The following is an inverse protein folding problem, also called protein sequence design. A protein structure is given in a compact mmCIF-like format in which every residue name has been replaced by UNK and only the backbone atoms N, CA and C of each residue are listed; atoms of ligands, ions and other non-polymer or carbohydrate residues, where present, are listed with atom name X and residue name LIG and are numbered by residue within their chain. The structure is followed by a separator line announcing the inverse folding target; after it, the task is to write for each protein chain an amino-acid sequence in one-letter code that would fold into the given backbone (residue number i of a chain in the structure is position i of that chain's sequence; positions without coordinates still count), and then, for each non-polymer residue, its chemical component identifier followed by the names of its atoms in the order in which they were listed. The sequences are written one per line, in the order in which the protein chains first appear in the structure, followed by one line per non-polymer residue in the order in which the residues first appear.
data_IF_691835595397
#
_entry.id   IF_691835595397
#
_cell.length_a   1.000
_cell.length_b   1.000
_cell.length_c   1.000
_cell.angle_alpha   90.00
_cell.angle_beta   90.00
_cell.angle_gamma   90.00
#
_symmetry.space_group_name_H-M   'P 1'
#
loop_
_entity.id
_entity.type
_entity.pdbx_description
1 polymer ?
#
# COMPACT_ATOMS: atom_id res chain seq x y z
N UNK A 1 -44.26 -4.50 8.23
CA UNK A 1 -44.19 -5.35 6.75
C UNK A 1 -43.09 -4.53 5.90
N UNK A 2 -41.98 -5.00 5.13
CA UNK A 2 -41.50 -4.87 4.19
C UNK A 2 -42.59 -3.91 3.17
N UNK A 3 -42.35 -2.81 2.57
CA UNK A 3 -43.23 -2.61 1.11
C UNK A 3 -42.38 -3.14 0.09
N UNK A 4 -43.24 -3.27 -1.01
CA UNK A 4 -42.86 -4.72 -1.91
C UNK A 4 -41.92 -3.82 -3.02
N UNK A 5 -42.12 -2.15 -2.51
CA UNK A 5 -40.24 -1.27 -3.24
C UNK A 5 -39.05 -1.35 -2.52
N UNK A 6 -39.46 -1.55 -1.11
CA UNK A 6 -38.41 -1.80 -0.18
C UNK A 6 -37.54 -3.47 -0.67
N UNK A 7 -38.60 -3.93 -0.63
CA UNK A 7 -37.60 -5.48 -1.37
C UNK A 7 -37.02 -5.67 -2.68
N UNK A 8 -37.74 -4.71 -3.75
CA UNK A 8 -37.04 -4.95 -4.79
C UNK A 8 -35.29 -3.64 -4.56
N UNK A 9 -35.69 -2.73 -3.87
CA UNK A 9 -34.47 -2.15 -3.59
C UNK A 9 -33.14 -2.54 -3.12
N UNK A 10 -33.60 -3.32 -1.62
CA UNK A 10 -32.91 -4.28 -1.56
C UNK A 10 -32.26 -5.88 -2.25
N UNK A 11 -33.09 -6.12 -3.07
CA UNK A 11 -32.45 -6.96 -4.06
C UNK A 11 -31.22 -6.48 -5.35
N UNK A 12 -31.80 -5.54 -5.54
CA UNK A 12 -30.98 -4.32 -6.74
C UNK A 12 -29.91 -3.92 -5.66
N UNK A 13 -29.60 -3.77 -4.59
CA UNK A 13 -28.67 -3.27 -3.66
C UNK A 13 -27.65 -4.43 -3.52
N UNK A 14 -28.24 -5.73 -3.33
CA UNK A 14 -27.74 -7.08 -3.30
C UNK A 14 -26.97 -7.19 -4.47
N UNK A 15 -27.84 -7.22 -5.80
CA UNK A 15 -26.92 -7.59 -7.11
C UNK A 15 -25.83 -6.25 -7.16
N UNK A 16 -25.79 -5.54 -7.02
CA UNK A 16 -24.94 -4.66 -6.94
C UNK A 16 -23.45 -5.02 -6.07
N UNK A 17 -24.16 -5.22 -5.19
CA UNK A 17 -22.99 -5.77 -4.29
C UNK A 17 -22.01 -6.73 -4.57
N UNK A 18 -22.87 -7.90 -4.91
CA UNK A 18 -22.41 -9.15 -5.61
C UNK A 18 -21.79 -8.85 -6.71
N UNK A 19 -21.96 -7.97 -8.04
CA UNK A 19 -21.01 -7.78 -8.66
C UNK A 19 -20.10 -7.26 -8.06
N UNK A 20 -19.91 -6.20 -7.52
CA UNK A 20 -18.66 -5.87 -6.83
C UNK A 20 -18.09 -6.41 -6.04
N UNK A 21 -18.02 -6.87 -5.64
CA UNK A 21 -17.16 -8.10 -4.76
C UNK A 21 -16.97 -9.24 -5.78
N UNK A 22 -16.98 -9.32 -7.08
CA UNK A 22 -16.48 -10.38 -7.77
C UNK A 22 -15.05 -10.64 -7.56
N UNK A 23 -14.70 -11.88 -7.46
CA UNK A 23 -13.11 -11.85 -6.93
C UNK A 23 -12.02 -11.67 -8.14
N UNK A 24 -12.35 -11.62 -9.64
CA UNK A 24 -11.60 -10.79 -10.26
C UNK A 24 -11.50 -9.46 -10.07
N UNK A 25 -12.17 -9.10 -9.96
CA UNK A 25 -12.24 -7.36 -9.90
C UNK A 25 -11.46 -7.05 -8.23
N UNK A 26 -11.38 -7.49 -7.35
CA UNK A 26 -10.64 -7.50 -6.19
C UNK A 26 -9.48 -7.70 -6.37
N UNK A 27 -8.86 -9.29 -7.40
CA UNK A 27 -7.46 -9.40 -7.61
C UNK A 27 -7.05 -8.11 -8.23
N UNK A 28 -7.80 -7.69 -9.75
CA UNK A 28 -7.21 -7.06 -10.44
C UNK A 28 -7.03 -5.37 -9.49
N UNK A 29 -8.05 -5.47 -8.81
CA UNK A 29 -7.75 -3.55 -7.85
C UNK A 29 -6.39 -4.25 -6.88
N UNK A 30 -6.37 -4.99 -6.32
CA UNK A 30 -4.84 -5.47 -5.32
C UNK A 30 -3.66 -5.36 -6.65
N UNK A 31 -3.40 -5.88 -7.60
CA UNK A 31 -3.07 -5.82 -8.88
C UNK A 31 -2.11 -4.42 -8.94
N UNK A 32 -3.49 -3.43 -9.39
CA UNK A 32 -3.16 -2.24 -9.84
C UNK A 32 -2.86 -1.31 -8.13
N UNK A 33 -2.98 -1.88 -7.59
CA UNK A 33 -2.48 -1.21 -5.98
C UNK A 33 -1.15 -1.26 -5.95
N UNK A 34 -0.21 -2.84 -6.06
CA UNK A 34 0.57 -3.20 -5.83
C UNK A 34 1.39 -2.69 -7.19
N UNK A 35 1.03 -2.39 -8.08
CA UNK A 35 1.90 -1.55 -9.38
C UNK A 35 2.33 0.06 -8.93
N UNK A 36 1.14 0.50 -8.45
CA UNK A 36 1.06 2.11 -7.94
C UNK A 36 2.13 1.96 -6.58
N UNK A 37 2.20 1.34 -5.69
CA UNK A 37 3.15 1.09 -4.38
C UNK A 37 4.57 0.79 -5.38
N UNK A 38 4.78 -0.15 -6.43
CA UNK A 38 5.81 -0.04 -6.27
C UNK A 38 6.62 1.07 -7.67
N UNK A 39 5.82 1.58 -8.15
CA UNK A 39 5.76 2.92 -9.07
C UNK A 39 6.67 4.57 -8.12
N UNK A 40 5.91 4.63 -7.27
CA UNK A 40 6.15 5.16 -5.73
C UNK A 40 7.54 5.20 -5.29
N UNK A 41 7.65 3.45 -5.28
CA UNK A 41 8.46 3.23 -4.24
C UNK A 41 9.89 3.50 -5.30
N UNK A 42 9.82 3.30 -7.01
CA UNK A 42 10.56 3.27 -7.91
C UNK A 42 10.89 5.26 -8.20
N UNK A 43 9.80 6.08 -8.26
CA UNK A 43 10.27 7.15 -8.49
C UNK A 43 11.24 8.28 -7.49
N UNK A 44 11.11 7.81 -6.31
CA UNK A 44 11.96 8.06 -5.57
C UNK A 44 13.43 7.89 -5.55
N UNK A 45 14.14 8.34 -6.19
CA UNK A 45 15.59 8.05 -6.14
C UNK A 45 16.11 8.75 -4.70
N UNK A 46 16.05 7.68 -4.28
CA UNK A 46 17.13 7.71 -2.57
C UNK A 46 18.35 8.36 -3.13
N UNK A 47 18.75 9.28 -2.27
CA UNK A 47 20.10 10.14 -2.43
C UNK A 47 21.34 9.30 -2.23
N UNK A 48 22.49 9.19 -2.57
CA UNK A 48 23.56 8.24 -2.43
C UNK A 48 24.43 8.45 -0.81
N UNK A 49 24.16 9.29 -0.41
CA UNK A 49 24.46 9.72 1.09
C UNK A 49 23.96 8.96 2.00
N UNK A 50 22.58 8.78 1.72
CA UNK A 50 21.45 8.08 2.56
C UNK A 50 21.70 6.63 2.63
N UNK A 51 21.48 6.33 1.16
CA UNK A 51 22.51 4.81 1.13
C UNK A 51 23.63 4.40 1.84
N UNK A 52 24.88 5.39 1.48
CA UNK A 52 26.16 5.59 2.66
C UNK A 52 25.76 5.24 3.89
N UNK A 53 24.63 5.86 4.82
CA UNK A 53 24.46 6.07 6.09
C UNK A 53 23.61 5.21 6.46
N UNK A 54 22.86 4.28 5.71
CA UNK A 54 21.95 3.25 5.73
C UNK A 54 22.85 2.11 5.75
N UNK A 55 24.05 1.44 4.52
CA UNK A 55 24.55 0.85 4.51
C UNK A 55 26.30 0.58 6.01
N UNK A 56 26.46 1.88 6.21
CA UNK A 56 27.47 2.20 7.56
C UNK A 56 26.61 1.29 8.43
N UNK A 57 25.08 1.93 9.09
CA UNK A 57 24.61 1.04 10.01
C UNK A 57 23.75 -0.35 9.55
N UNK A 58 24.20 -1.26 9.06
CA UNK A 58 23.55 -2.13 8.55
C UNK A 58 21.73 -2.28 8.01
N UNK A 59 21.55 -1.02 7.63
CA UNK A 59 20.43 -0.92 7.41
C UNK A 59 19.79 -1.90 5.60
N UNK A 60 19.17 -2.37 5.87
CA UNK A 60 18.48 -2.98 4.36
C UNK A 60 18.25 -1.61 3.17
N UNK A 61 18.79 -1.42 2.13
CA UNK A 61 18.28 -0.21 0.98
C UNK A 61 17.31 -1.02 0.13
N UNK A 62 17.33 -2.04 -0.40
CA UNK A 62 16.33 -2.55 -1.34
C UNK A 62 15.41 -2.71 -0.76
N UNK A 63 14.43 -2.32 -1.67
CA UNK A 63 12.67 -2.70 -1.11
C UNK A 63 12.44 -1.97 -0.22
N UNK A 64 13.02 -0.76 0.01
CA UNK A 64 12.31 0.78 1.18
C UNK A 64 11.96 1.33 0.40
N UNK A 65 11.35 2.70 0.77
CA UNK A 65 10.91 4.11 0.14
C UNK A 65 12.14 4.57 0.87
N UNK A 66 12.45 6.66 0.44
CA UNK A 66 13.40 7.12 0.75
C UNK A 66 12.80 7.48 2.62
N UNK A 67 11.55 6.99 2.89
CA UNK A 67 11.06 7.55 3.98
C UNK A 67 11.32 6.47 4.89
N UNK A 68 10.92 5.10 4.50
CA UNK A 68 11.01 4.00 5.80
C UNK A 68 12.98 3.57 5.79
N UNK A 69 13.75 4.50 4.94
CA UNK A 69 15.10 4.12 5.40
C UNK A 69 15.43 5.47 6.42
N UNK A 70 15.13 6.42 5.91
CA UNK A 70 15.16 7.70 6.78
C UNK A 70 15.09 7.31 8.41
N UNK A 71 13.83 7.06 8.28
CA UNK A 71 13.15 6.38 9.82
C UNK A 71 14.33 5.39 10.61
N UNK A 72 14.65 4.39 9.60
CA UNK A 72 15.40 3.59 10.33
C UNK A 72 16.85 3.85 10.76
N UNK A 73 17.44 5.10 10.29
CA UNK A 73 18.64 5.50 10.38
C UNK A 73 18.06 6.21 11.70
N UNK A 74 17.25 7.20 11.67
CA UNK A 74 16.74 8.07 13.00
C UNK A 74 16.87 6.99 13.78
N UNK A 75 15.92 6.08 14.40
CA UNK A 75 15.62 4.70 14.91
C UNK A 75 17.14 4.25 15.49
N UNK A 76 17.89 4.26 14.49
CA UNK A 76 19.41 3.36 15.15
C UNK A 76 20.37 4.57 15.52
N UNK A 77 20.19 5.88 15.26
CA UNK A 77 20.60 6.77 15.91
C UNK A 77 20.53 7.13 17.15
N UNK A 78 19.55 7.13 17.19
CA UNK A 78 18.99 7.31 19.01
C UNK A 78 18.94 6.12 19.64
N UNK A 79 19.43 4.91 19.10
CA UNK A 79 19.88 3.90 19.80
C UNK A 79 20.97 3.41 20.27
N UNK A 80 21.99 4.40 19.27
CA UNK A 80 23.74 4.58 19.54
C UNK A 80 23.60 5.32 20.94
N UNK A 81 22.43 6.60 20.91
CA UNK A 81 23.15 7.59 21.75
C UNK A 81 22.65 7.76 23.33
#
# INVERSE_FOLDING_TARGET
MLSPLELIGIIILIIILVILLKPDTLVKFGRGLGELRREMKSGESIDEETIAIANKLGIKVEGKTKEEILEEINKKLKSQA
#
